data_IF_642066391099
#
_entry.id   IF_642066391099
#
_cell.length_a   1.000
_cell.length_b   1.000
_cell.length_c   1.000
_cell.angle_alpha   90.00
_cell.angle_beta   90.00
_cell.angle_gamma   90.00
#
_symmetry.space_group_name_H-M   'P 1'
#
loop_
_entity.id
_entity.type
_entity.pdbx_description
1 polymer ?
#
# COMPACT_ATOMS: atom_id res chain seq x y z
N UNK A 1 -5.71 20.77 -0.69
CA UNK A 1 -5.21 18.84 -0.24
C UNK A 1 -4.30 19.32 0.39
N UNK A 2 -4.16 18.36 1.83
CA UNK A 2 -2.70 17.79 2.16
C UNK A 2 -2.08 16.30 1.93
N UNK A 3 -1.32 16.96 0.70
CA UNK A 3 -0.85 15.33 0.26
C UNK A 3 0.35 15.05 1.45
N UNK A 4 0.28 13.27 1.72
CA UNK A 4 0.89 12.91 2.96
C UNK A 4 0.41 12.88 4.10
N UNK A 5 -0.77 13.68 4.25
CA UNK A 5 -0.71 13.97 6.07
C UNK A 5 -1.71 13.13 6.17
N UNK A 6 -2.81 12.60 5.42
CA UNK A 6 -4.02 11.48 5.84
C UNK A 6 -3.84 10.67 5.81
N UNK A 7 -4.32 9.28 6.37
CA UNK A 7 -4.22 8.06 6.02
C UNK A 7 -4.90 7.82 4.92
N UNK A 8 -4.26 6.20 4.30
CA UNK A 8 -4.73 6.01 3.17
C UNK A 8 -4.41 4.10 3.28
N UNK A 9 -5.69 3.73 3.10
CA UNK A 9 -5.66 1.81 3.42
C UNK A 9 -5.71 1.62 2.49
N UNK A 10 -5.10 0.68 1.90
CA UNK A 10 -4.72 0.02 0.55
C UNK A 10 -5.71 -1.60 0.57
N UNK A 11 -5.71 -1.96 -0.55
CA UNK A 11 -6.22 -3.49 -0.76
C UNK A 11 -7.46 -4.21 -0.01
N UNK A 12 -8.04 -2.29 0.54
CA UNK A 12 -9.23 -3.04 1.14
C UNK A 12 -10.44 -3.94 0.67
N UNK A 13 -10.59 -4.83 2.00
CA UNK A 13 -12.07 -5.80 1.43
C UNK A 13 -11.32 -6.90 0.93
N UNK A 14 -10.09 -6.89 1.12
CA UNK A 14 -9.52 -8.55 0.67
C UNK A 14 -10.00 -9.46 2.65
N UNK A 15 -10.41 -10.43 2.10
CA UNK A 15 -10.99 -11.43 3.44
C UNK A 15 -10.24 -12.41 2.72
N UNK A 16 -10.22 -13.78 3.66
CA UNK A 16 -9.80 -14.87 3.18
C UNK A 16 -10.61 -16.02 2.06
N UNK A 17 -11.89 -15.16 1.42
CA UNK A 17 -12.45 -15.85 0.27
C UNK A 17 -12.11 -14.86 -0.77
N UNK A 18 -12.52 -13.66 -0.79
CA UNK A 18 -11.82 -12.76 -1.23
C UNK A 18 -10.37 -12.10 -2.05
N UNK A 19 -9.42 -13.16 -1.43
CA UNK A 19 -8.03 -13.13 -1.68
C UNK A 19 -8.42 -14.42 -2.60
N UNK A 20 -8.96 -15.01 -2.76
CA UNK A 20 -8.86 -16.50 -3.49
C UNK A 20 -9.69 -16.22 -4.38
N UNK A 21 -10.49 -15.43 -4.21
CA UNK A 21 -11.54 -15.19 -5.88
C UNK A 21 -10.59 -14.11 -6.99
N UNK A 22 -9.75 -13.29 -5.94
CA UNK A 22 -8.86 -12.17 -6.63
C UNK A 22 -7.64 -13.41 -7.85
N UNK A 23 -7.50 -13.96 -6.93
CA UNK A 23 -6.04 -15.18 -7.68
C UNK A 23 -6.86 -15.91 -8.77
N UNK A 24 -7.95 -16.60 -8.62
CA UNK A 24 -8.47 -17.21 -9.72
C UNK A 24 -8.54 -16.10 -10.80
N UNK A 25 -9.10 -14.71 -10.64
CA UNK A 25 -9.63 -13.74 -11.68
C UNK A 25 -8.45 -13.20 -12.59
N UNK A 26 -7.23 -13.24 -11.81
CA UNK A 26 -5.97 -12.41 -12.21
C UNK A 26 -4.85 -13.55 -12.80
N UNK A 27 -5.38 -15.29 -12.32
CA UNK A 27 -4.36 -15.72 -12.30
C UNK A 27 -3.10 -15.88 -11.80
N UNK A 28 -2.94 -15.44 -10.99
CA UNK A 28 -2.00 -14.93 -10.30
C UNK A 28 -2.06 -14.97 -8.98
N UNK A 29 -1.92 -16.14 -8.15
CA UNK A 29 -2.38 -16.19 -6.39
C UNK A 29 -0.90 -16.20 -5.50
N UNK A 30 0.04 -16.17 -6.25
CA UNK A 30 1.16 -14.68 -5.85
C UNK A 30 0.77 -13.81 -5.42
N UNK A 31 0.68 -12.67 -6.89
CA UNK A 31 0.24 -11.29 -6.09
C UNK A 31 -1.07 -11.50 -5.34
N UNK A 32 -2.36 -12.18 -5.50
CA UNK A 32 -3.37 -11.84 -4.74
C UNK A 32 -2.83 -12.24 -3.45
N UNK A 33 -2.11 -13.03 -2.45
CA UNK A 33 -1.61 -12.88 -1.40
C UNK A 33 -0.43 -11.99 -0.84
N UNK A 34 -0.01 -11.65 -1.81
CA UNK A 34 1.09 -10.54 -1.74
C UNK A 34 0.32 -9.16 -0.98
N UNK A 35 -0.96 -8.76 -2.06
CA UNK A 35 -2.03 -7.55 -1.82
C UNK A 35 -2.79 -8.26 -0.26
N UNK A 36 -2.78 -9.31 -0.18
CA UNK A 36 -3.77 -9.55 1.39
C UNK A 36 -3.14 -9.57 2.69
N UNK A 37 -1.22 -9.92 2.28
CA UNK A 37 -0.43 -9.70 3.29
C UNK A 37 -0.13 -8.21 3.53
N UNK A 38 -0.51 -7.47 2.58
CA UNK A 38 0.19 -5.44 2.62
C UNK A 38 -1.09 -5.36 3.15
N UNK A 39 -2.32 -5.72 3.33
CA UNK A 39 -4.06 -5.37 3.44
C UNK A 39 -3.36 -5.61 4.82
N UNK A 40 -3.29 -7.23 5.76
CA UNK A 40 -3.39 -6.86 7.01
C UNK A 40 -2.16 -6.14 7.64
N UNK A 41 -1.05 -5.83 7.23
CA UNK A 41 0.19 -5.12 7.78
C UNK A 41 -0.42 -3.36 7.55
N UNK A 42 -1.04 -3.24 6.58
CA UNK A 42 -1.24 -1.46 6.43
C UNK A 42 -2.43 -1.66 7.72
N UNK A 43 -3.56 -2.60 7.85
CA UNK A 43 -5.12 -2.49 8.83
C UNK A 43 -4.36 -2.57 9.74
N UNK A 44 -3.53 -3.01 10.43
CA UNK A 44 -3.08 -3.86 11.82
C UNK A 44 -1.88 -2.07 12.37
N UNK A 45 -1.22 -1.71 11.51
CA UNK A 45 -0.55 -0.34 11.87
C UNK A 45 -1.95 0.88 11.78
N UNK A 46 -2.06 1.04 10.48
CA UNK A 46 -3.20 2.43 10.70
C UNK A 46 -4.48 2.26 10.97
N UNK A 47 -5.03 0.96 11.28
CA UNK A 47 -6.36 1.35 11.79
C UNK A 47 -6.68 0.78 13.20
N UNK A 48 -5.60 -0.34 14.01
CA UNK A 48 -5.48 -0.81 14.72
C UNK A 48 -4.52 0.20 15.82
N UNK A 49 -3.13 0.85 15.20
CA UNK A 49 -2.42 1.47 15.67
C UNK A 49 -1.18 0.59 15.93
N UNK A 50 -1.45 -0.57 15.62
CA UNK A 50 0.17 -1.86 15.78
C UNK A 50 1.57 -1.41 15.69
N UNK A 51 2.29 -1.92 16.30
CA UNK A 51 3.76 -1.10 15.88
C UNK A 51 4.25 -2.16 14.60
N UNK A 52 4.69 -1.96 13.64
CA UNK A 52 5.12 -2.03 12.44
C UNK A 52 5.69 -3.38 12.55
N UNK A 53 6.73 -3.71 13.93
CA UNK A 53 7.74 -4.16 13.85
C UNK A 53 7.55 -5.82 14.12
N UNK A 54 6.20 -5.56 14.63
CA UNK A 54 5.42 -7.02 14.89
C UNK A 54 5.14 -7.86 13.22
N UNK A 55 5.18 -7.04 12.40
CA UNK A 55 5.14 -7.71 10.82
C UNK A 55 6.17 -8.15 10.02
N UNK A 56 6.99 -7.15 10.41
CA UNK A 56 8.65 -6.68 9.43
C UNK A 56 9.39 -8.53 10.50
N UNK A 57 8.88 -8.56 11.48
CA UNK A 57 10.01 -10.10 12.42
C UNK A 57 9.53 -11.31 11.66
N UNK A 58 7.55 -10.95 11.51
CA UNK A 58 6.91 -12.29 10.94
C UNK A 58 7.67 -12.30 9.66
N UNK A 59 7.85 -11.36 8.68
CA UNK A 59 8.37 -11.53 7.04
C UNK A 59 9.59 -12.01 7.31
N UNK A 60 10.53 -11.60 8.01
CA UNK A 60 11.92 -11.83 7.84
C UNK A 60 12.09 -13.53 8.14
N UNK A 61 11.35 -13.51 8.94
CA UNK A 61 11.41 -15.02 9.45
C UNK A 61 11.31 -15.90 8.17
N UNK A 62 9.96 -15.67 7.45
CA UNK A 62 10.09 -15.88 6.04
C UNK A 62 10.92 -16.02 4.65
N UNK A 63 10.73 -14.63 4.73
CA UNK A 63 12.41 -14.32 4.42
C UNK A 63 13.65 -15.73 4.23
N UNK A 64 13.88 -15.75 5.82
CA UNK A 64 14.62 -16.54 6.35
C UNK A 64 14.72 -18.07 5.69
N UNK A 65 13.02 -18.17 6.10
CA UNK A 65 12.91 -19.70 5.51
C UNK A 65 13.08 -20.02 4.50
N UNK A 66 12.99 -19.34 2.83
CA UNK A 66 12.55 -19.34 1.72
C UNK A 66 13.92 -19.15 1.45
N UNK A 67 15.04 -18.49 1.89
CA UNK A 67 16.52 -18.08 1.62
C UNK A 67 16.51 -16.83 0.61
N UNK A 68 15.41 -16.17 0.79
CA UNK A 68 15.15 -14.93 -0.32
C UNK A 68 15.24 -13.54 0.38
N UNK A 69 15.89 -12.54 -0.06
CA UNK A 69 16.49 -11.55 0.62
C UNK A 69 15.37 -10.09 0.01
N UNK A 70 14.89 -9.98 -1.31
CA UNK A 70 13.61 -9.39 -1.31
C UNK A 70 12.11 -9.72 -1.31
N UNK A 71 11.51 -9.15 -1.23
CA UNK A 71 9.71 -9.26 -1.07
C UNK A 71 9.44 -9.61 -2.49
N UNK A 72 9.99 -9.32 -3.33
CA UNK A 72 9.31 -9.79 -4.52
C UNK A 72 9.86 -11.34 -4.99
N UNK A 73 10.75 -11.82 -3.75
CA UNK A 73 11.38 -13.26 -4.63
C UNK A 73 10.44 -14.28 -3.55
N UNK A 74 9.68 -13.66 -2.35
CA UNK A 74 8.98 -14.64 -1.77
C UNK A 74 8.15 -15.32 -2.57
N UNK A 75 7.86 -16.50 -2.89
CA UNK A 75 7.03 -17.75 -3.36
C UNK A 75 5.86 -17.86 -2.89
N UNK A 76 4.99 -17.83 -3.71
CA UNK A 76 3.59 -17.90 -3.25
C UNK A 76 3.26 -18.75 -1.89
N UNK A 77 3.76 -20.01 -1.48
CA UNK A 77 3.36 -20.52 -0.69
C UNK A 77 3.98 -19.86 1.04
N UNK A 78 5.44 -18.97 0.40
CA UNK A 78 5.96 -18.20 1.46
C UNK A 78 4.55 -17.05 1.71
N UNK A 79 3.68 -16.38 0.80
CA UNK A 79 3.20 -15.42 1.30
C UNK A 79 1.75 -16.41 1.86
N UNK A 80 1.58 -17.16 1.72
CA UNK A 80 0.55 -17.97 2.09
C UNK A 80 0.56 -18.13 3.64
N UNK A 81 1.53 -18.32 4.07
CA UNK A 81 2.36 -18.24 5.40
C UNK A 81 2.32 -17.16 6.14
N UNK A 82 2.87 -16.54 5.62
CA UNK A 82 2.91 -15.00 6.08
C UNK A 82 1.80 -14.38 6.24
N UNK A 83 0.62 -14.24 5.66
CA UNK A 83 -0.73 -13.85 5.45
C UNK A 83 -1.14 -14.65 6.87
N UNK A 84 -1.06 -16.15 7.42
CA UNK A 84 -1.72 -17.17 8.13
C UNK A 84 -0.76 -16.12 9.93
N UNK A 85 0.39 -16.14 9.57
CA UNK A 85 1.56 -15.57 10.76
C UNK A 85 0.84 -14.25 10.78
N UNK A 86 0.69 -13.52 10.08
CA UNK A 86 0.24 -11.97 10.19
C UNK A 86 -1.03 -11.62 10.88
N UNK A 87 -2.10 -12.79 10.43
CA UNK A 87 -3.53 -12.70 11.10
C UNK A 87 -2.93 -13.17 12.99
N UNK A 88 -1.86 -14.46 12.80
CA UNK A 88 -1.64 -14.55 14.66
C UNK A 88 -1.19 -13.45 15.33
N UNK A 89 -0.18 -12.80 14.56
CA UNK A 89 -0.14 -11.28 15.11
C UNK A 89 -1.03 -10.33 15.58
N UNK A 90 -1.72 -10.17 14.60
CA UNK A 90 -2.64 -9.00 14.73
C UNK A 90 -4.12 -9.44 16.06
N UNK A 91 -4.16 -10.92 16.03
CA UNK A 91 -4.97 -11.54 17.30
C UNK A 91 -4.27 -11.18 18.14
N UNK A 92 -2.96 -11.43 18.26
CA UNK A 92 -1.99 -11.87 19.90
C UNK A 92 -2.14 -9.65 20.48
N UNK A 93 -2.15 -9.07 19.55
CA UNK A 93 -1.76 -7.76 19.69
C UNK A 93 -3.16 -6.85 19.73
N UNK A 94 -4.56 -7.10 19.09
CA UNK A 94 -5.58 -7.01 19.27
C UNK A 94 -6.69 -7.40 19.89
N UNK A 95 -6.89 -8.74 20.09
CA UNK A 95 -7.43 -9.75 20.73
C UNK A 95 -8.31 -9.94 20.74
N UNK A 96 -8.49 -9.85 18.91
CA UNK A 96 -9.81 -10.06 18.02
C UNK A 96 -9.13 -10.40 16.68
N UNK A 97 -9.45 -11.53 15.76
CA UNK A 97 -9.61 -11.94 14.68
C UNK A 97 -9.63 -10.49 13.74
N UNK A 98 -8.56 -11.01 12.64
CA UNK A 98 -8.69 -10.27 11.81
C UNK A 98 -10.22 -9.96 10.87
N UNK A 99 -10.42 -8.78 10.29
CA UNK A 99 -11.84 -8.91 10.52
C UNK A 99 -12.29 -9.34 9.03
N UNK A 100 -12.99 -10.26 8.63
CA UNK A 100 -13.60 -10.94 7.68
C UNK A 100 -15.16 -10.52 6.72
N UNK A 101 -15.43 -9.61 7.17
CA UNK A 101 -16.58 -8.44 6.73
C UNK A 101 -15.87 -7.51 6.07
N UNK A 102 -16.12 -7.29 4.78
CA UNK A 102 -15.84 -6.21 4.13
C UNK A 102 -16.00 -4.82 4.47
N UNK A 103 -17.61 -5.09 4.99
CA UNK A 103 -18.01 -3.86 5.26
C UNK A 103 -17.66 -3.33 6.83
N UNK A 104 -17.09 -4.18 7.58
CA UNK A 104 -16.50 -3.78 9.05
C UNK A 104 -15.20 -3.07 8.75
N UNK A 105 -14.46 -3.67 8.08
CA UNK A 105 -13.20 -2.94 7.25
C UNK A 105 -13.18 -2.21 6.71
N UNK A 106 -13.99 -1.77 5.99
CA UNK A 106 -14.29 -0.03 5.68
C UNK A 106 -14.71 0.57 6.60
N UNK A 107 -15.38 0.38 7.62
CA UNK A 107 -16.13 0.77 8.73
C UNK A 107 -15.11 1.77 9.30
N UNK A 108 -14.09 0.54 10.21
CA UNK A 108 -13.32 0.59 10.94
C UNK A 108 -11.59 1.86 10.01
N UNK A 109 -11.87 1.36 8.46
CA UNK A 109 -11.03 2.18 8.21
C UNK A 109 -11.21 3.60 8.06
N UNK A 110 -12.94 3.85 7.27
CA UNK A 110 -13.49 5.09 7.16
C UNK A 110 -12.41 6.01 8.50
N UNK A 111 -13.32 5.42 9.79
CA UNK A 111 -12.79 5.90 11.15
C UNK A 111 -11.28 6.02 11.27
N UNK A 112 -10.61 5.46 10.95
CA UNK A 112 -8.79 6.00 11.32
C UNK A 112 -8.47 6.67 10.48
N UNK A 113 -9.20 6.99 9.25
CA UNK A 113 -9.12 8.35 7.85
C UNK A 113 -9.35 9.20 8.79
N UNK A 114 -10.60 9.36 9.22
CA UNK A 114 -11.52 10.73 10.23
C UNK A 114 -10.20 11.42 11.20
N UNK A 115 -9.90 10.29 11.99
CA UNK A 115 -9.10 10.14 13.01
C UNK A 115 -8.04 11.00 12.89
N UNK A 116 -6.85 10.48 11.71
CA UNK A 116 -5.74 10.99 11.34
C UNK A 116 -5.92 12.72 10.83
N UNK A 117 -6.93 13.12 10.83
CA UNK A 117 -7.20 14.67 11.25
C UNK A 117 -6.50 15.28 11.89
N UNK A 118 -6.88 14.21 13.33
CA UNK A 118 -6.15 15.27 14.28
C UNK A 118 -3.91 14.70 14.75
N UNK A 119 -3.82 13.84 13.71
CA UNK A 119 -2.34 13.34 14.21
C UNK A 119 -1.47 14.55 14.11
N UNK A 120 -0.15 14.47 14.87
CA UNK A 120 0.47 15.36 15.04
C UNK A 120 1.10 16.29 13.16
N UNK A 121 1.71 14.93 12.77
CA UNK A 121 1.87 15.91 11.58
C UNK A 121 0.83 16.45 10.74
N UNK A 122 -0.49 15.86 10.68
CA UNK A 122 -1.67 16.47 10.12
C UNK A 122 -2.20 18.09 10.60
N UNK A 123 -1.73 18.16 12.34
CA UNK A 123 -2.02 19.69 12.84
C UNK A 123 -0.75 19.99 12.41
N UNK A 124 0.05 20.23 12.65
CA UNK A 124 1.70 20.61 12.36
C UNK A 124 1.37 21.66 10.75
N UNK A 125 1.27 20.52 10.05
CA UNK A 125 0.94 21.06 8.66
C UNK A 125 -0.02 22.18 8.33
N UNK A 126 -1.12 21.73 8.43
CA UNK A 126 -2.40 23.08 8.88
C UNK A 126 -1.41 24.26 9.12
N UNK A 127 -1.25 23.90 10.67
CA UNK A 127 -0.44 25.35 10.88
C UNK A 127 0.61 25.65 10.29
N UNK A 128 1.62 25.25 9.66
CA UNK A 128 2.48 25.95 8.71
C UNK A 128 2.22 26.68 7.51
N UNK A 129 1.52 25.78 6.45
CA UNK A 129 0.70 26.20 5.70
C UNK A 129 -0.67 27.13 6.08
N UNK A 130 -0.76 27.69 7.57
CA UNK A 130 -2.00 28.31 7.71
C UNK A 130 -3.43 27.85 7.07
N UNK A 131 -3.93 26.90 6.78
CA UNK A 131 -4.91 26.52 6.70
C UNK A 131 -5.99 26.42 7.84
N UNK A 132 -6.79 27.25 7.99
CA UNK A 132 -7.95 27.82 8.92
C UNK A 132 -9.40 27.43 8.49
N UNK A 133 -10.26 27.08 9.23
CA UNK A 133 -11.61 27.42 8.93
C UNK A 133 -11.96 26.36 8.41
N UNK A 134 -11.58 24.37 8.79
CA UNK A 134 -11.15 23.49 7.97
C UNK A 134 -12.43 22.81 9.11
N UNK A 135 -13.85 22.39 8.58
CA UNK A 135 -14.37 21.31 10.22
C UNK A 135 -13.44 19.98 10.23
N UNK A 136 -12.54 19.45 9.07
CA UNK A 136 -12.42 18.26 9.00
C UNK A 136 -11.90 17.96 8.08
N UNK A 137 -11.92 16.50 7.61
CA UNK A 137 -11.65 16.01 6.22
C UNK A 137 -13.03 14.94 5.52
N UNK A 138 -12.71 14.87 4.26
CA UNK A 138 -13.54 13.48 3.79
C UNK A 138 -12.52 12.24 3.28
N UNK A 139 -13.19 11.52 3.08
CA UNK A 139 -12.81 10.03 2.99
C UNK A 139 -13.71 9.50 1.41
N UNK A 140 -12.53 9.67 0.67
CA UNK A 140 -12.68 8.48 -0.79
C UNK A 140 -12.50 7.36 -1.06
N UNK A 141 -13.57 6.70 -1.31
CA UNK A 141 -13.62 4.83 -1.50
C UNK A 141 -13.42 4.89 -2.80
N UNK A 142 -12.29 4.47 -3.59
CA UNK A 142 -11.84 4.21 -5.02
C UNK A 142 -11.60 2.70 -5.20
N UNK A 143 -12.04 2.16 -6.69
CA UNK A 143 -11.44 0.79 -6.25
C UNK A 143 -10.04 0.86 -6.98
N UNK A 144 -9.62 -0.33 -6.07
CA UNK A 144 -7.96 -0.47 -6.75
C UNK A 144 -7.55 -0.99 -8.13
N UNK A 145 -6.25 -0.07 -8.21
CA UNK A 145 -6.21 -0.36 -9.33
C UNK A 145 -4.57 -1.21 -9.14
N UNK A 146 -4.03 -2.29 -9.60
CA UNK A 146 -3.08 -2.83 -9.38
C UNK A 146 -2.07 -2.70 -10.00
N UNK A 147 -0.70 -2.18 -10.13
CA UNK A 147 0.56 -1.86 -10.70
C UNK A 147 1.30 -3.45 -10.40
N UNK A 148 0.99 -3.86 -9.64
CA UNK A 148 1.75 -5.37 -9.14
C UNK A 148 1.25 -6.49 -9.47
N UNK A 149 0.59 -6.69 -10.98
CA UNK A 149 0.21 -7.57 -11.08
C UNK A 149 1.02 -8.28 -11.76
N UNK A 150 1.82 -7.80 -12.56
CA UNK A 150 2.56 -8.60 -13.35
C UNK A 150 3.86 -7.90 -13.65
N UNK A 151 4.46 -8.32 -15.22
CA UNK A 151 5.80 -7.94 -15.78
C UNK A 151 5.08 -6.79 -16.42
N UNK A 152 3.51 -6.47 -16.75
CA UNK A 152 3.17 -6.02 -17.96
C UNK A 152 2.45 -4.88 -16.99
N UNK A 153 2.27 -4.48 -15.57
CA UNK A 153 1.88 -3.73 -14.93
C UNK A 153 2.68 -2.79 -14.24
N UNK A 154 2.43 -1.65 -14.04
CA UNK A 154 3.17 -0.95 -13.18
C UNK A 154 2.63 -0.08 -12.24
N UNK A 155 3.41 0.99 -11.73
CA UNK A 155 2.77 2.25 -11.05
C UNK A 155 4.25 3.23 -10.91
N UNK A 156 3.18 4.77 -10.83
CA UNK A 156 4.38 5.87 -10.93
C UNK A 156 4.01 6.93 -10.53
N UNK A 157 4.87 7.74 -10.24
CA UNK A 157 4.39 9.67 -10.01
C UNK A 157 4.59 10.53 -11.34
N UNK A 158 4.10 11.33 -11.37
CA UNK A 158 4.52 12.50 -12.16
C UNK A 158 4.11 13.87 -11.56
N UNK A 159 4.51 14.73 -12.27
CA UNK A 159 4.65 15.68 -12.06
C UNK A 159 4.46 17.03 -13.13
N UNK A 160 3.83 17.53 -13.61
CA UNK A 160 3.43 18.75 -14.34
C UNK A 160 4.80 19.87 -14.96
N UNK A 161 5.32 19.87 -13.87
CA UNK A 161 6.91 20.27 -13.39
C UNK A 161 8.01 19.51 -12.87
N UNK A 162 9.10 20.01 -13.03
CA UNK A 162 10.17 19.31 -12.35
C UNK A 162 9.97 19.69 -10.96
N UNK A 163 9.67 19.05 -9.82
CA UNK A 163 9.82 19.72 -8.54
C UNK A 163 10.74 20.16 -7.67
N UNK A 164 11.58 19.23 -8.50
CA UNK A 164 13.54 20.48 -7.79
C UNK A 164 14.16 21.77 -8.45
N UNK A 165 13.58 21.65 -9.87
CA UNK A 165 14.02 22.99 -10.31
C UNK A 165 13.09 23.76 -10.86
N UNK A 166 11.99 23.34 -10.88
CA UNK A 166 10.31 24.13 -11.01
C UNK A 166 10.65 24.66 -12.47
N UNK A 167 11.51 24.00 -13.51
CA UNK A 167 11.22 23.93 -15.01
C UNK A 167 9.90 23.67 -15.48
N UNK A 168 9.06 23.94 -16.28
CA UNK A 168 8.04 23.46 -16.93
C UNK A 168 8.03 22.06 -17.87
N UNK A 169 8.91 21.51 -17.48
CA UNK A 169 9.03 20.02 -18.58
C UNK A 169 8.16 19.16 -17.45
N UNK A 170 7.66 17.75 -18.17
CA UNK A 170 7.04 16.47 -17.38
C UNK A 170 8.42 16.16 -16.71
N UNK A 171 8.11 15.60 -15.86
CA UNK A 171 9.15 14.83 -14.89
C UNK A 171 7.91 13.98 -14.13
N UNK A 172 8.59 12.47 -14.12
CA UNK A 172 7.81 11.04 -13.59
C UNK A 172 8.84 10.12 -13.05
N UNK A 173 8.34 8.98 -12.50
CA UNK A 173 9.44 8.08 -12.40
C UNK A 173 8.44 7.09 -12.51
N UNK A 174 8.81 5.91 -12.38
CA UNK A 174 8.21 4.39 -12.59
C UNK A 174 8.50 3.21 -11.96
N UNK A 175 7.83 2.27 -11.37
CA UNK A 175 8.56 0.97 -11.20
C UNK A 175 7.40 0.14 -11.98
N UNK A 176 7.69 -0.58 -12.36
CA UNK A 176 7.53 -2.32 -13.00
C UNK A 176 6.93 -3.56 -11.71
N UNK A 177 5.92 -4.07 -11.81
CA UNK A 177 5.23 -4.80 -11.37
C UNK A 177 5.21 -4.29 -9.54
N UNK A 178 4.63 -3.47 -9.23
CA UNK A 178 4.79 -2.43 -8.17
C UNK A 178 3.40 -1.87 -7.79
N UNK A 179 3.14 -1.65 -6.32
CA UNK A 179 2.60 -0.50 -5.89
C UNK A 179 2.95 0.67 -5.64
N UNK A 180 2.07 1.42 -5.41
CA UNK A 180 2.14 2.82 -5.27
C UNK A 180 3.29 3.39 -4.55
N UNK A 181 3.19 2.52 -3.15
CA UNK A 181 3.65 2.55 -1.79
C UNK A 181 5.12 2.41 -2.25
N UNK A 182 5.82 1.32 -2.70
CA UNK A 182 6.88 1.04 -3.32
C UNK A 182 7.81 2.30 -4.02
N UNK A 183 6.54 2.56 -4.59
CA UNK A 183 7.89 4.00 -5.20
C UNK A 183 7.82 5.47 -4.28
N UNK A 184 6.40 5.77 -3.28
CA UNK A 184 6.54 6.53 -2.57
C UNK A 184 7.93 6.20 -1.43
N UNK A 185 7.54 5.27 -0.74
CA UNK A 185 8.41 4.55 0.66
C UNK A 185 9.72 4.78 -0.19
N UNK A 186 10.17 4.58 -1.25
CA UNK A 186 11.72 4.29 -1.29
C UNK A 186 12.07 3.10 -1.41
N UNK A 187 11.15 1.83 -1.08
CA UNK A 187 11.66 0.47 -1.44
C UNK A 187 12.02 0.15 -2.25
N UNK A 188 12.17 0.08 -3.35
CA UNK A 188 12.78 0.15 -4.75
C UNK A 188 12.75 1.50 -5.55
N UNK A 189 14.58 1.71 -6.03
CA UNK A 189 14.77 2.54 -6.95
C UNK A 189 14.17 2.37 -7.99
N UNK A 190 13.01 3.87 -8.30
CA UNK A 190 12.22 3.92 -9.51
C UNK A 190 13.34 4.67 -10.65
N UNK A 191 12.54 3.81 -11.91
CA UNK A 191 13.13 4.63 -13.39
C UNK A 191 12.57 5.77 -13.39
N UNK A 192 13.51 6.82 -14.17
CA UNK A 192 13.16 7.77 -15.50
C UNK A 192 11.79 7.61 -16.00
N UNK A 193 10.49 8.29 -16.29
CA UNK A 193 9.31 7.68 -17.40
C UNK A 193 10.05 8.08 -18.50
N UNK A 194 11.03 8.53 -18.88
CA UNK A 194 11.53 8.08 -20.39
C UNK A 194 12.12 7.10 -20.61
N UNK A 195 12.73 6.23 -19.70
CA UNK A 195 12.71 4.90 -19.87
C UNK A 195 11.68 3.83 -20.39
N UNK A 196 10.41 4.00 -19.67
CA UNK A 196 8.97 3.33 -20.29
C UNK A 196 8.95 3.32 -21.62
N UNK A 197 10.02 4.22 -22.77
CA UNK A 197 9.87 3.87 -24.00
C UNK A 197 10.04 2.80 -23.88
N UNK A 198 11.75 1.79 -23.55
CA UNK A 198 12.24 0.89 -23.96
C UNK A 198 11.25 -0.42 -23.26
N UNK A 199 10.13 -0.48 -22.21
CA UNK A 199 9.72 -1.23 -21.96
C UNK A 199 8.44 -1.38 -22.36
N UNK A 200 7.44 -0.57 -22.99
CA UNK A 200 6.45 0.03 -23.68
C UNK A 200 6.36 1.21 -24.16
N UNK A 201 6.43 1.19 -25.62
CA UNK A 201 6.66 2.48 -26.08
C UNK A 201 4.61 3.13 -25.98
N UNK A 202 4.03 1.69 -26.75
CA UNK A 202 2.92 2.36 -26.50
C UNK A 202 2.08 3.14 -25.47
N UNK A 203 2.03 2.27 -24.21
CA UNK A 203 1.84 3.03 -23.22
C UNK A 203 2.71 4.35 -22.98
N UNK A 204 4.17 4.62 -22.82
CA UNK A 204 4.31 5.87 -23.03
C UNK A 204 3.93 7.26 -23.84
N UNK A 205 3.65 6.76 -24.72
CA UNK A 205 2.56 8.20 -25.93
C UNK A 205 1.44 8.33 -24.96
#
# INVERSE_FOLDING_TARGET
>A
SMPGMMNTILNLGLTDVAVEGLAAATGNRRFAYDAYRRLINMYGDVVMGMDHEHFEKEFDIIKKKYKVADDTDVPEQGLVELVAAYKKAYKKHTRSDFPQDPIEQLKMAVEAVFSSWNTHRAVRYREVEGIRGLLGTAVNVQAMVYGNMGDDSGTGVAFTRNPSTGENKFYGEFLINAQGEDVVAGIRTPQPVIEMRKWNDSIYK
#
